data_IF_589881928199
#
_entry.id   IF_589881928199
#
_cell.length_a   1.000
_cell.length_b   1.000
_cell.length_c   1.000
_cell.angle_alpha   90.00
_cell.angle_beta   90.00
_cell.angle_gamma   90.00
#
_symmetry.space_group_name_H-M   'P 1'
#
loop_
_entity.id
_entity.type
_entity.pdbx_description
1 polymer ?
#
# COMPACT_ATOMS: atom_id res chain seq x y z
N UNK A 1 -12.23 8.44 29.86
CA UNK A 1 -12.37 9.30 28.36
C UNK A 1 -12.27 7.67 27.45
N UNK A 2 -13.00 7.13 27.56
CA UNK A 2 -13.62 6.09 25.94
C UNK A 2 -13.22 6.88 25.08
N UNK A 3 -12.54 6.35 23.79
CA UNK A 3 -11.89 6.83 22.58
C UNK A 3 -12.46 5.76 22.10
N UNK A 4 -13.93 5.90 21.31
CA UNK A 4 -14.40 5.21 20.26
C UNK A 4 -13.62 5.23 19.21
N UNK A 5 -13.09 3.84 19.10
CA UNK A 5 -12.03 3.95 17.62
C UNK A 5 -13.28 3.25 16.50
N UNK A 6 -13.48 3.64 15.89
CA UNK A 6 -14.64 4.18 14.92
C UNK A 6 -13.78 3.74 13.49
N UNK A 7 -13.04 2.37 13.88
CA UNK A 7 -12.70 1.35 12.44
C UNK A 7 -13.27 1.96 11.19
N UNK A 8 -12.90 2.93 10.43
CA UNK A 8 -13.32 2.80 8.96
C UNK A 8 -13.10 1.60 8.52
N UNK A 9 -13.79 0.73 8.07
CA UNK A 9 -13.55 -0.39 7.80
C UNK A 9 -14.14 -0.07 5.99
N UNK A 10 -13.11 0.26 5.35
CA UNK A 10 -13.12 0.48 3.87
C UNK A 10 -14.18 -1.00 3.68
N UNK A 11 -15.38 -0.31 3.05
CA UNK A 11 -16.13 -1.95 3.15
C UNK A 11 -15.60 -2.45 1.92
N UNK A 12 -15.12 -3.60 1.44
CA UNK A 12 -14.52 -4.72 0.78
C UNK A 12 -15.88 -5.11 -0.13
N UNK A 13 -16.10 -4.58 -1.59
CA UNK A 13 -17.70 -5.41 -2.20
C UNK A 13 -17.53 -6.80 -2.12
N UNK A 14 -18.21 -7.14 -1.27
CA UNK A 14 -18.87 -8.57 -1.02
C UNK A 14 -19.24 -9.31 -2.15
N UNK A 15 -17.72 -9.87 -2.84
CA UNK A 15 -17.89 -10.82 -3.94
C UNK A 15 -17.78 -12.16 -3.48
N UNK A 16 -19.14 -12.68 -3.52
CA UNK A 16 -18.95 -14.50 -3.44
C UNK A 16 -18.37 -14.84 -4.40
N UNK A 17 -17.35 -15.52 -4.41
CA UNK A 17 -16.49 -16.16 -5.46
C UNK A 17 -17.04 -17.15 -5.94
N UNK A 18 -17.39 -16.44 -7.07
CA UNK A 18 -17.89 -17.17 -8.64
C UNK A 18 -16.48 -18.17 -8.54
N UNK A 19 -16.82 -19.56 -8.25
CA UNK A 19 -16.13 -20.91 -8.40
C UNK A 19 -15.84 -21.07 -9.79
N UNK A 20 -14.66 -20.64 -10.81
CA UNK A 20 -14.07 -21.00 -11.49
C UNK A 20 -13.37 -22.04 -11.53
N UNK A 21 -13.56 -23.00 -11.37
CA UNK A 21 -12.15 -24.37 -11.95
C UNK A 21 -10.84 -24.14 -13.20
N UNK A 22 -10.55 -23.12 -13.27
CA UNK A 22 -9.77 -22.99 -14.50
C UNK A 22 -8.75 -22.08 -14.27
N UNK A 23 -7.36 -22.18 -14.38
CA UNK A 23 -6.45 -21.52 -14.37
C UNK A 23 -6.26 -19.83 -14.81
N UNK A 24 -7.61 -19.79 -15.22
CA UNK A 24 -7.63 -18.06 -15.91
C UNK A 24 -8.28 -17.64 -14.58
N UNK A 25 -8.69 -18.21 -13.45
CA UNK A 25 -9.89 -16.98 -11.89
C UNK A 25 -8.04 -16.70 -11.14
N UNK A 26 -7.05 -17.51 -11.10
CA UNK A 26 -5.50 -17.37 -10.53
C UNK A 26 -5.03 -16.06 -11.18
N UNK A 27 -4.31 -15.83 -12.49
CA UNK A 27 -3.91 -14.55 -12.45
C UNK A 27 -4.86 -12.96 -12.43
N UNK A 28 -6.55 -13.16 -12.83
CA UNK A 28 -7.17 -12.47 -12.29
C UNK A 28 -7.03 -11.44 -10.69
N UNK A 29 -7.21 -12.65 -9.70
CA UNK A 29 -7.26 -12.61 -8.52
C UNK A 29 -5.96 -11.72 -8.50
N UNK A 30 -5.11 -12.56 -8.42
CA UNK A 30 -3.65 -11.75 -8.62
C UNK A 30 -3.35 -10.59 -8.82
N UNK A 31 -3.81 -10.34 -10.15
CA UNK A 31 -3.92 -8.81 -10.74
C UNK A 31 -4.66 -7.72 -9.80
N UNK A 32 -6.06 -8.33 -9.61
CA UNK A 32 -6.77 -7.50 -8.23
C UNK A 32 -5.77 -6.95 -6.81
N UNK A 33 -5.19 -8.17 -6.48
CA UNK A 33 -4.59 -7.80 -5.30
C UNK A 33 -3.26 -6.90 -5.52
N UNK A 34 -2.59 -7.23 -6.80
CA UNK A 34 -1.34 -6.35 -7.04
C UNK A 34 -1.78 -4.67 -7.07
N UNK A 35 -3.15 -4.85 -7.73
CA UNK A 35 -3.70 -3.17 -7.60
C UNK A 35 -4.03 -2.80 -6.25
N UNK A 36 -4.48 -3.34 -5.27
CA UNK A 36 -4.98 -3.32 -4.05
C UNK A 36 -3.61 -2.70 -3.33
N UNK A 37 -2.48 -3.23 -3.41
CA UNK A 37 -1.36 -3.18 -3.23
C UNK A 37 -0.55 -2.07 -3.80
N UNK A 38 -0.40 -1.56 -4.70
CA UNK A 38 0.13 -0.53 -5.75
C UNK A 38 -0.74 0.40 -5.37
N UNK A 39 -2.39 1.15 -4.80
CA UNK A 39 -3.00 1.39 -4.44
C UNK A 39 -2.72 2.00 -2.70
N UNK A 40 -2.42 0.74 -2.18
CA UNK A 40 -1.96 1.05 -0.43
C UNK A 40 -0.40 1.59 -0.41
N UNK A 41 0.65 1.16 -1.29
CA UNK A 41 1.69 1.98 -1.43
C UNK A 41 2.33 3.15 -1.58
N UNK A 42 0.77 3.80 -2.90
CA UNK A 42 0.37 5.39 -3.06
C UNK A 42 0.10 5.55 -2.09
N UNK A 43 -1.06 5.33 -1.33
CA UNK A 43 -1.18 6.00 -0.49
C UNK A 43 -0.41 5.96 0.85
N UNK A 44 0.58 5.34 1.08
CA UNK A 44 1.39 5.66 1.68
C UNK A 44 2.54 6.72 1.64
N UNK A 45 3.01 6.55 0.35
CA UNK A 45 3.41 7.65 0.19
C UNK A 45 2.84 9.11 -0.06
N UNK A 46 2.06 9.06 -0.56
CA UNK A 46 1.12 10.35 -0.28
C UNK A 46 1.01 11.07 1.18
N UNK A 47 0.85 9.99 2.55
CA UNK A 47 0.87 9.76 3.74
C UNK A 47 2.24 10.80 4.22
N UNK A 48 3.01 10.11 3.68
CA UNK A 48 4.68 10.44 3.62
C UNK A 48 4.96 11.81 3.43
N UNK A 49 4.53 11.96 2.26
CA UNK A 49 4.84 13.80 1.93
C UNK A 49 3.68 14.97 2.13
N UNK A 50 3.00 14.41 2.85
CA UNK A 50 2.27 15.06 3.86
C UNK A 50 3.11 15.74 5.07
N UNK A 51 3.80 14.66 5.26
CA UNK A 51 4.31 14.88 7.17
C UNK A 51 5.96 15.90 6.60
N UNK A 52 6.23 16.00 5.12
CA UNK A 52 7.76 17.07 4.81
C UNK A 52 7.45 18.46 5.05
N UNK A 53 5.94 18.90 5.29
CA UNK A 53 6.24 19.63 5.59
C UNK A 53 6.02 20.30 7.33
N UNK A 54 5.86 19.40 8.11
CA UNK A 54 5.12 19.45 9.39
C UNK A 54 6.05 19.33 10.66
N UNK A 55 7.90 19.75 10.22
CA UNK A 55 8.78 20.08 10.53
C UNK A 55 8.91 21.80 11.35
N UNK A 56 9.01 20.83 12.36
CA UNK A 56 8.81 22.36 13.71
C UNK A 56 10.44 22.35 14.22
N UNK A 57 10.46 24.02 13.69
CA UNK A 57 11.72 24.44 14.03
C UNK A 57 12.17 25.10 15.34
N UNK A 58 12.55 25.29 16.26
CA UNK A 58 13.18 26.05 17.43
C UNK A 58 12.58 27.91 16.84
N UNK A 59 13.35 28.03 15.46
CA UNK A 59 13.79 29.45 15.25
C UNK A 59 11.73 30.02 14.78
N UNK A 60 11.36 28.95 14.37
CA UNK A 60 9.98 29.40 14.50
C UNK A 60 8.79 29.39 15.74
N UNK A 61 9.74 29.56 17.04
CA UNK A 61 9.12 29.46 18.48
C UNK A 61 9.54 31.12 18.80
N UNK A 62 9.14 31.88 19.57
CA UNK A 62 9.23 33.40 20.65
C UNK A 62 10.37 32.81 20.77
N UNK A 63 11.09 34.12 21.27
CA UNK A 63 12.59 34.14 21.98
C UNK A 63 12.62 33.70 23.04
N UNK A 64 11.25 33.51 24.09
CA UNK A 64 10.73 33.50 25.18
C UNK A 64 10.79 31.58 25.45
N UNK A 65 10.27 31.24 24.53
CA UNK A 65 9.23 29.54 24.12
C UNK A 65 11.20 28.92 24.01
N UNK A 66 11.93 29.58 22.85
CA UNK A 66 13.16 29.03 23.02
C UNK A 66 13.95 29.23 24.27
N UNK A 67 13.62 29.39 25.45
CA UNK A 67 14.27 29.20 26.57
C UNK A 67 13.94 28.66 27.80
N UNK A 68 12.71 28.06 27.08
CA UNK A 68 12.45 27.27 28.00
C UNK A 68 12.75 25.80 28.00
N UNK A 69 13.35 24.94 28.83
CA UNK A 69 13.99 23.61 28.60
C UNK A 69 12.80 22.28 27.63
N UNK A 70 11.61 22.39 28.45
CA UNK A 70 10.39 21.78 28.43
C UNK A 70 9.78 22.20 27.02
N UNK A 71 10.12 23.07 26.21
CA UNK A 71 9.26 23.16 24.92
C UNK A 71 10.92 23.03 24.05
N UNK A 72 12.14 22.91 24.33
CA UNK A 72 13.12 23.01 23.43
C UNK A 72 13.00 21.61 23.27
N UNK A 73 12.78 20.72 24.64
CA UNK A 73 12.82 19.01 24.29
C UNK A 73 11.44 18.60 23.86
N UNK A 74 10.24 19.07 24.16
CA UNK A 74 9.24 19.25 23.56
C UNK A 74 9.38 19.18 21.33
N UNK A 75 9.89 19.97 21.34
CA UNK A 75 10.52 20.32 19.66
C UNK A 75 11.11 18.63 19.30
N UNK A 76 11.73 18.77 20.06
CA UNK A 76 13.27 17.54 20.09
C UNK A 76 12.26 16.38 19.87
N UNK A 77 11.50 15.93 20.67
CA UNK A 77 10.56 14.93 21.00
C UNK A 77 9.49 14.51 19.48
N UNK A 78 8.87 16.12 19.65
CA UNK A 78 7.94 15.89 18.55
C UNK A 78 8.58 15.87 17.37
N UNK A 79 10.10 16.32 16.53
CA UNK A 79 10.63 16.12 15.59
C UNK A 79 10.95 14.44 15.54
N UNK A 80 11.50 14.05 16.56
CA UNK A 80 12.42 12.64 16.17
C UNK A 80 10.92 11.66 16.31
N UNK A 81 9.60 11.73 16.36
CA UNK A 81 8.56 11.07 16.03
C UNK A 81 7.47 11.42 14.81
N UNK A 82 7.79 12.75 14.13
CA UNK A 82 7.66 12.82 12.78
C UNK A 82 8.84 12.19 11.75
N UNK A 83 9.86 12.20 12.32
CA UNK A 83 10.80 11.46 11.59
C UNK A 83 11.18 9.68 11.64
N UNK A 84 10.03 9.36 12.75
CA UNK A 84 10.28 8.22 12.97
C UNK A 84 9.04 7.22 12.03
N UNK A 85 7.82 8.21 12.41
CA UNK A 85 6.40 7.81 11.63
C UNK A 85 6.96 7.67 10.14
N UNK A 86 7.53 8.58 9.43
CA UNK A 86 8.02 8.75 8.06
C UNK A 86 8.52 7.75 7.17
N UNK A 87 9.65 7.56 8.30
CA UNK A 87 10.82 6.48 7.97
C UNK A 87 9.47 4.82 8.17
N UNK A 88 8.82 4.39 8.54
CA UNK A 88 7.96 3.65 9.27
C UNK A 88 6.88 3.69 7.57
N UNK A 89 5.92 4.59 7.53
CA UNK A 89 5.75 4.91 6.11
C UNK A 89 6.31 4.37 4.80
N UNK A 90 7.55 5.32 4.48
CA UNK A 90 8.15 5.16 3.47
C UNK A 90 8.96 3.55 3.36
N UNK A 91 8.87 2.38 4.52
CA UNK A 91 9.48 1.58 4.60
C UNK A 91 7.86 0.50 4.04
N UNK A 92 7.56 0.88 4.67
CA UNK A 92 5.82 0.18 4.18
C UNK A 92 5.66 0.58 2.69
N UNK A 93 5.21 1.48 2.13
CA UNK A 93 5.41 2.21 0.52
C UNK A 93 5.96 1.10 -0.09
N UNK A 94 7.65 0.92 0.46
CA UNK A 94 8.58 0.25 -0.33
C UNK A 94 7.93 -1.48 -0.31
N UNK A 95 7.87 -2.25 0.75
CA UNK A 95 7.28 -3.83 0.73
C UNK A 95 5.80 -3.70 0.27
N UNK A 96 5.27 -2.97 -0.09
CA UNK A 96 3.48 -2.89 -0.63
C UNK A 96 4.22 -2.92 -1.96
N UNK A 97 4.93 -2.01 -2.85
CA UNK A 97 5.06 -2.07 -4.04
C UNK A 97 6.29 -3.09 -4.36
N UNK A 98 6.94 -3.29 -3.62
CA UNK A 98 7.41 -5.01 -3.81
C UNK A 98 6.63 -6.16 -3.76
N UNK A 99 5.18 -6.03 -2.87
CA UNK A 99 4.18 -7.80 -2.96
C UNK A 99 3.66 -7.09 -4.66
N UNK A 100 3.58 -5.81 -4.96
CA UNK A 100 2.30 -5.63 -6.24
C UNK A 100 3.56 -6.27 -6.99
N UNK A 101 4.53 -6.16 -7.30
CA UNK A 101 5.66 -6.54 -8.61
C UNK A 101 5.71 -7.36 -8.59
N UNK A 102 5.65 -8.66 -7.40
CA UNK A 102 6.07 -9.61 -7.17
C UNK A 102 4.47 -10.23 -7.68
N UNK A 103 3.43 -10.29 -7.22
CA UNK A 103 2.10 -10.41 -7.52
C UNK A 103 1.98 -10.79 -9.31
N UNK A 104 2.48 -9.04 -9.63
CA UNK A 104 2.41 -9.14 -11.18
C UNK A 104 3.09 -10.44 -12.27
N UNK A 105 4.58 -10.17 -11.81
CA UNK A 105 5.52 -11.52 -12.24
C UNK A 105 4.66 -12.61 -11.97
N UNK A 106 3.95 -13.22 -10.86
CA UNK A 106 3.39 -14.47 -10.76
C UNK A 106 2.49 -14.69 -11.65
N UNK A 107 1.28 -13.51 -11.84
CA UNK A 107 0.15 -13.53 -12.41
C UNK A 107 0.51 -13.50 -14.01
N UNK A 108 2.07 -13.10 -14.45
CA UNK A 108 2.36 -13.24 -15.80
C UNK A 108 2.84 -14.45 -15.69
N UNK A 109 3.35 -15.20 -15.37
CA UNK A 109 3.83 -16.66 -15.27
C UNK A 109 2.71 -17.17 -15.48
N UNK A 110 1.63 -17.59 -14.91
CA UNK A 110 0.42 -18.62 -14.92
C UNK A 110 -0.51 -17.72 -16.01
N UNK A 111 -0.36 -16.77 -16.76
CA UNK A 111 -0.76 -16.27 -18.40
C UNK A 111 0.35 -17.13 -19.12
N UNK A 112 1.95 -17.02 -19.19
CA UNK A 112 2.11 -17.48 -20.28
C UNK A 112 2.28 -19.32 -20.11
N UNK A 113 2.00 -19.77 -19.27
CA UNK A 113 1.82 -21.01 -18.75
C UNK A 113 0.47 -21.89 -19.52
N UNK A 114 -0.23 -20.99 -18.84
CA UNK A 114 -1.76 -21.19 -19.92
C UNK A 114 -1.83 -21.05 -21.54
N UNK A 115 -1.00 -19.57 -21.81
CA UNK A 115 -0.53 -19.63 -23.45
C UNK A 115 -0.47 -20.93 -23.91
N UNK A 116 1.13 -21.00 -23.45
CA UNK A 116 1.74 -22.83 -23.52
C UNK A 116 0.93 -23.65 -23.83
N UNK A 117 -0.31 -23.63 -22.37
CA UNK A 117 -1.14 -25.52 -22.61
C UNK A 117 -1.98 -24.80 -23.56
N UNK A 118 -2.50 -23.89 -23.83
CA UNK A 118 -3.45 -23.65 -24.99
C UNK A 118 -2.72 -24.10 -26.48
N UNK A 119 -1.89 -23.56 -26.83
CA UNK A 119 -0.83 -23.71 -27.62
C UNK A 119 -0.65 -25.27 -28.13
N UNK A 120 -0.13 -26.08 -26.68
CA UNK A 120 0.21 -27.65 -26.62
C UNK A 120 -0.86 -28.51 -27.20
N UNK A 121 -1.79 -28.49 -26.18
CA UNK A 121 -2.94 -28.77 -26.54
C UNK A 121 -3.90 -28.49 -27.55
N UNK A 122 -4.27 -27.46 -27.98
CA UNK A 122 -5.14 -26.80 -29.15
C UNK A 122 -6.68 -26.76 -28.33
N UNK A 123 -6.73 -25.86 -27.46
CA UNK A 123 -8.06 -25.37 -26.76
C UNK A 123 -8.25 -24.22 -27.02
N UNK A 124 -7.49 -23.44 -27.99
CA UNK A 124 -8.00 -21.69 -28.66
C UNK A 124 -8.78 -22.00 -30.28
N UNK A 125 -9.58 -23.28 -29.98
CA UNK A 125 -10.54 -23.39 -30.88
C UNK A 125 -12.06 -23.30 -30.37
N UNK A 126 -12.75 -21.98 -30.15
CA UNK A 126 -13.99 -22.06 -29.15
C UNK A 126 -14.45 -20.87 -29.30
N UNK A 127 -14.23 -19.58 -29.56
CA UNK A 127 -15.32 -18.40 -29.54
C UNK A 127 -16.22 -18.70 -30.74
N UNK A 128 -16.94 -19.35 -30.40
CA UNK A 128 -18.35 -19.10 -30.83
C UNK A 128 -18.87 -17.64 -30.83
N UNK A 129 -18.63 -16.94 -32.10
CA UNK A 129 -20.24 -17.18 -32.73
C UNK A 129 -20.93 -16.11 -32.87
#
# INVERSE_FOLDING_TARGET
MHFDEEVIVAELPDRKPQAGTGFDVVPGSLALAATGFGVASDAWRDACELLLGCDLRLDDLGALARRSPSIVDGVRSYQDAVAEVRLALAHGATVLAESELTLKQIAGVYARVDEDYAEAFGYRKGSHG
#
